data_IF_758681690470
#
_entry.id   IF_758681690470
#
_cell.length_a   1.000
_cell.length_b   1.000
_cell.length_c   1.000
_cell.angle_alpha   90.00
_cell.angle_beta   90.00
_cell.angle_gamma   90.00
#
_symmetry.space_group_name_H-M   'P 1'
#
loop_
_entity.id
_entity.type
_entity.pdbx_description
1 polymer ?
#
# COMPACT_ATOMS: atom_id res chain seq x y z
N UNK A 1 22.15 17.21 69.54
CA UNK A 1 20.96 16.39 69.11
C UNK A 1 20.42 16.85 67.60
N UNK A 2 20.41 15.74 66.88
CA UNK A 2 20.27 15.86 65.40
C UNK A 2 19.24 16.86 64.83
N UNK A 3 19.39 17.61 63.77
CA UNK A 3 18.58 17.30 62.43
C UNK A 3 18.63 18.30 61.20
N UNK A 4 19.39 17.77 60.16
CA UNK A 4 18.70 17.87 59.47
C UNK A 4 18.33 18.34 58.14
N UNK A 5 18.93 18.86 57.07
CA UNK A 5 18.44 19.88 56.30
C UNK A 5 17.60 18.73 55.06
N UNK A 6 16.64 19.51 54.76
CA UNK A 6 15.41 18.92 53.67
C UNK A 6 15.56 20.32 52.33
N UNK A 7 16.42 19.96 51.59
CA UNK A 7 16.49 21.12 49.73
C UNK A 7 14.44 20.74 49.36
N UNK A 8 14.08 21.69 49.22
CA UNK A 8 12.84 21.34 48.69
C UNK A 8 13.10 22.18 47.19
N UNK A 9 13.10 20.96 46.04
CA UNK A 9 13.48 21.06 45.08
C UNK A 9 11.69 21.21 44.29
N UNK A 10 11.66 21.65 43.59
CA UNK A 10 10.10 22.50 42.58
C UNK A 10 10.19 21.46 41.39
N UNK A 11 9.29 20.51 41.78
CA UNK A 11 8.55 19.89 40.70
C UNK A 11 7.43 20.54 39.86
N UNK A 12 8.23 21.14 38.39
CA UNK A 12 7.33 21.79 37.25
C UNK A 12 6.68 20.61 36.88
N UNK A 13 5.59 20.57 36.53
CA UNK A 13 4.52 19.69 36.03
C UNK A 13 4.50 20.41 34.48
N UNK A 14 5.30 19.71 33.32
CA UNK A 14 4.33 19.26 32.17
C UNK A 14 4.29 18.21 31.96
N UNK A 15 2.75 18.10 31.22
CA UNK A 15 2.31 18.63 30.21
C UNK A 15 2.18 17.66 29.56
N UNK A 16 1.14 17.03 28.78
CA UNK A 16 0.25 15.95 28.05
C UNK A 16 1.47 15.42 26.82
N UNK A 17 1.65 13.91 27.39
CA UNK A 17 2.64 13.11 26.45
C UNK A 17 1.76 12.89 24.89
N UNK A 18 2.08 13.49 24.35
CA UNK A 18 1.83 13.07 22.60
C UNK A 18 2.71 12.47 22.50
N UNK A 19 2.80 10.86 22.39
CA UNK A 19 4.36 9.75 22.12
C UNK A 19 4.08 10.06 20.87
N UNK A 20 5.01 11.10 19.58
CA UNK A 20 5.55 11.14 18.74
C UNK A 20 6.40 9.74 19.14
N UNK A 21 5.97 8.64 18.44
CA UNK A 21 6.97 7.88 18.36
C UNK A 21 8.34 8.32 16.69
N UNK A 22 9.79 8.49 17.21
CA UNK A 22 10.58 8.80 16.96
C UNK A 22 10.56 8.06 15.27
N UNK A 23 10.54 8.98 14.43
CA UNK A 23 10.81 8.36 12.92
C UNK A 23 12.11 8.19 13.22
N UNK A 24 12.59 6.84 12.42
CA UNK A 24 14.08 6.74 12.36
C UNK A 24 14.26 7.89 11.42
N UNK A 25 15.88 8.29 11.21
CA UNK A 25 16.77 8.76 10.51
C UNK A 25 16.80 8.13 9.18
N UNK A 26 15.63 8.15 7.70
CA UNK A 26 16.05 7.58 6.92
C UNK A 26 14.51 6.79 6.84
N UNK A 27 13.39 7.25 7.53
CA UNK A 27 12.21 6.90 7.02
C UNK A 27 11.40 6.59 5.38
N UNK A 28 10.75 5.90 5.19
CA UNK A 28 10.19 5.96 4.28
C UNK A 28 8.93 7.09 4.25
N UNK A 29 9.17 8.37 3.05
CA UNK A 29 8.13 9.00 3.43
C UNK A 29 7.22 8.02 1.86
N UNK A 30 5.45 8.34 2.86
CA UNK A 30 4.15 7.71 1.94
C UNK A 30 3.99 8.93 1.22
N UNK A 31 3.05 8.67 0.18
CA UNK A 31 2.23 9.45 -0.69
C UNK A 31 1.00 9.64 -0.07
N UNK A 32 0.78 8.49 0.58
CA UNK A 32 -0.66 8.49 1.22
C UNK A 32 -0.49 7.93 2.86
N UNK A 33 -0.99 8.16 3.94
CA UNK A 33 -0.78 7.69 5.28
C UNK A 33 -2.16 7.90 6.10
N UNK A 34 -2.72 7.03 6.69
CA UNK A 34 -3.52 7.43 7.53
C UNK A 34 -4.14 6.31 8.91
N UNK A 35 -4.69 6.53 9.90
CA UNK A 35 -4.58 5.37 10.66
C UNK A 35 -5.48 4.07 10.26
N UNK A 36 -4.80 3.14 11.30
CA UNK A 36 -5.40 1.83 11.14
C UNK A 36 -6.78 1.80 11.51
N UNK A 37 -7.89 0.73 11.39
CA UNK A 37 -9.19 0.61 11.41
C UNK A 37 -10.27 0.42 10.15
N UNK A 38 -9.67 1.66 9.26
CA UNK A 38 -10.71 1.51 7.91
C UNK A 38 -10.97 0.73 7.55
N UNK A 39 -11.98 -0.01 7.10
CA UNK A 39 -12.79 -1.41 6.32
C UNK A 39 -13.52 -0.59 5.22
N UNK A 40 -13.67 -0.80 4.05
CA UNK A 40 -14.67 -0.66 2.82
C UNK A 40 -16.07 -1.18 3.14
N UNK A 41 -16.65 -0.42 3.13
CA UNK A 41 -18.28 -0.66 3.61
C UNK A 41 -18.93 -1.71 2.48
N UNK A 42 -18.43 -2.40 1.73
CA UNK A 42 -19.21 -3.84 1.21
C UNK A 42 -18.33 -5.05 1.78
N UNK A 43 -17.34 -4.98 2.38
CA UNK A 43 -16.53 -5.56 2.93
C UNK A 43 -17.20 -7.11 3.78
N UNK A 44 -16.98 -7.61 3.52
CA UNK A 44 -17.49 -9.24 4.54
C UNK A 44 -16.60 -10.37 4.46
N UNK A 45 -15.57 -9.94 4.23
CA UNK A 45 -14.29 -10.88 5.00
C UNK A 45 -14.05 -10.73 6.11
N UNK A 46 -13.02 -12.02 6.52
CA UNK A 46 -12.57 -11.65 8.21
C UNK A 46 -11.75 -10.09 7.89
N UNK A 47 -11.57 -9.15 8.75
CA UNK A 47 -10.88 -8.09 9.49
C UNK A 47 -9.69 -8.54 9.72
N UNK A 48 -8.85 -8.16 8.81
CA UNK A 48 -7.34 -8.81 9.49
C UNK A 48 -6.27 -7.34 8.90
N UNK A 49 -5.27 -7.29 10.29
CA UNK A 49 -4.10 -6.09 9.87
C UNK A 49 -3.66 -6.14 8.63
N UNK A 50 -3.43 -7.39 8.54
CA UNK A 50 -2.74 -6.96 7.03
C UNK A 50 -3.17 -6.93 5.54
N UNK A 51 -4.60 -6.37 5.95
CA UNK A 51 -5.17 -6.75 4.94
C UNK A 51 -5.59 -4.67 5.23
N UNK A 52 -5.44 -4.31 6.04
CA UNK A 52 -5.54 -2.67 6.47
C UNK A 52 -3.93 -1.49 5.54
N UNK A 53 -4.24 -1.37 4.68
CA UNK A 53 -3.20 -0.50 4.30
C UNK A 53 -2.67 0.91 5.05
N UNK A 54 -1.94 1.60 5.27
CA UNK A 54 -2.07 2.49 6.09
C UNK A 54 -1.00 3.31 5.72
N UNK A 55 -0.14 3.07 4.47
CA UNK A 55 0.71 3.94 4.03
C UNK A 55 1.08 3.10 2.26
N UNK A 56 1.15 4.38 1.75
CA UNK A 56 1.42 3.59 0.26
C UNK A 56 2.28 4.73 -0.58
N UNK A 57 2.67 4.60 -1.66
CA UNK A 57 3.96 5.46 -2.15
C UNK A 57 4.52 3.75 -3.60
N UNK A 58 3.78 4.87 -4.58
CA UNK A 58 4.40 4.29 -6.06
C UNK A 58 5.89 5.69 -6.78
N UNK A 59 6.68 5.03 -7.25
CA UNK A 59 8.00 5.73 -7.84
C UNK A 59 8.22 5.43 -9.06
N UNK A 60 8.59 5.78 -9.78
CA UNK A 60 9.11 5.39 -11.21
C UNK A 60 10.34 6.49 -11.25
N UNK A 61 11.63 5.24 -11.12
CA UNK A 61 13.08 6.08 -11.79
C UNK A 61 13.15 5.53 -13.14
N UNK A 62 14.00 7.15 -13.22
CA UNK A 62 13.92 7.61 -14.81
C UNK A 62 15.52 6.79 -15.37
N UNK A 63 16.44 6.61 -14.56
CA UNK A 63 17.50 6.21 -14.72
C UNK A 63 17.45 4.77 -15.09
N UNK A 64 16.73 4.14 -14.15
CA UNK A 64 16.55 2.45 -14.29
C UNK A 64 15.69 1.87 -14.99
N UNK A 65 14.54 2.71 -15.75
CA UNK A 65 13.27 2.70 -16.18
C UNK A 65 12.01 1.41 -15.52
N UNK A 66 12.26 1.89 -13.93
CA UNK A 66 11.52 0.80 -13.11
C UNK A 66 10.13 1.60 -12.24
N UNK A 67 9.44 0.91 -12.67
CA UNK A 67 8.35 1.18 -11.24
C UNK A 67 8.51 0.73 -9.69
N UNK A 68 8.61 1.14 -8.89
CA UNK A 68 8.35 0.42 -7.53
C UNK A 68 6.97 0.91 -6.93
N UNK A 69 6.61 -0.17 -6.21
CA UNK A 69 5.33 0.22 -5.34
C UNK A 69 5.71 -0.35 -3.90
N UNK A 70 5.34 0.84 -2.83
CA UNK A 70 6.01 0.33 -1.45
C UNK A 70 4.51 0.73 -0.50
N UNK A 71 3.97 -0.48 0.10
CA UNK A 71 2.92 -0.30 0.59
C UNK A 71 3.18 -0.90 2.42
N UNK A 72 2.61 -0.38 3.45
CA UNK A 72 2.51 -0.37 4.75
C UNK A 72 1.35 -1.41 5.09
N UNK A 73 1.15 -2.22 5.99
CA UNK A 73 -0.28 -2.77 6.19
C UNK A 73 -0.07 -2.11 7.95
N UNK A 74 -1.70 -2.13 8.63
CA UNK A 74 -1.37 -2.15 10.06
C UNK A 74 -1.01 -3.33 10.98
N UNK A 75 -0.71 -4.48 10.57
CA UNK A 75 0.03 -5.67 10.80
C UNK A 75 0.72 -6.47 10.29
N UNK A 76 1.31 -7.67 10.15
CA UNK A 76 2.23 -8.66 9.99
C UNK A 76 1.46 -9.03 8.65
N UNK A 77 2.58 -9.12 7.48
CA UNK A 77 1.87 -9.86 6.28
C UNK A 77 1.71 -10.92 6.30
N UNK A 78 2.52 -12.04 6.85
CA UNK A 78 2.83 -13.29 6.69
C UNK A 78 2.10 -14.09 7.94
N UNK A 79 1.02 -13.87 8.02
CA UNK A 79 -0.39 -14.22 8.88
C UNK A 79 -1.33 -14.66 8.25
N UNK A 80 -1.79 -16.05 9.30
CA UNK A 80 -3.64 -16.36 9.40
C UNK A 80 -3.40 -17.18 7.81
N UNK A 81 -3.91 -16.66 6.68
CA UNK A 81 -4.42 -16.85 5.44
C UNK A 81 -3.72 -16.22 4.73
N UNK A 82 -4.13 -16.61 3.18
CA UNK A 82 -3.23 -15.93 2.07
C UNK A 82 -3.82 -14.57 1.68
N UNK A 83 -2.84 -13.84 1.15
CA UNK A 83 -3.24 -12.33 1.24
C UNK A 83 -2.75 -11.15 0.18
N UNK A 84 -3.63 -10.81 -0.70
CA UNK A 84 -3.87 -10.08 -2.22
C UNK A 84 -3.83 -8.80 -2.24
N UNK A 85 -2.57 -8.31 -2.55
CA UNK A 85 -2.68 -7.08 -2.57
C UNK A 85 -2.26 -6.67 -4.25
N UNK A 86 -3.28 -5.35 -4.46
CA UNK A 86 -3.65 -5.42 -6.20
C UNK A 86 -3.53 -3.83 -6.25
N UNK A 87 -2.47 -3.53 -7.05
CA UNK A 87 -2.72 -1.97 -7.56
C UNK A 87 -3.38 -1.86 -9.49
N UNK A 88 -4.37 -0.85 -9.00
CA UNK A 88 -4.77 -0.46 -10.26
C UNK A 88 -4.20 0.29 -10.99
N UNK A 89 -3.26 0.47 -12.17
CA UNK A 89 -2.98 1.75 -13.00
C UNK A 89 -4.04 2.01 -14.13
N UNK A 90 -4.21 3.30 -13.86
CA UNK A 90 -4.58 4.11 -14.77
C UNK A 90 -3.28 4.13 -16.07
N UNK A 91 -3.20 3.80 -17.19
CA UNK A 91 -1.87 4.21 -18.04
C UNK A 91 -2.40 5.33 -18.95
N UNK A 92 -3.63 6.10 -19.15
CA UNK A 92 -4.08 7.08 -19.91
C UNK A 92 -5.48 6.22 -20.55
N UNK A 93 -6.82 6.79 -20.82
CA UNK A 93 -7.83 6.16 -21.18
C UNK A 93 -8.56 5.11 -20.73
N UNK A 94 -8.28 4.61 -19.44
CA UNK A 94 -9.29 4.10 -18.82
C UNK A 94 -10.56 4.25 -18.25
N UNK A 95 -11.62 3.14 -18.34
CA UNK A 95 -12.99 3.58 -18.07
C UNK A 95 -13.68 2.41 -17.53
N UNK A 96 -12.62 1.98 -16.72
CA UNK A 96 -12.93 0.40 -15.85
C UNK A 96 -13.05 0.79 -14.52
N UNK A 97 -13.82 1.46 -13.70
CA UNK A 97 -14.33 1.79 -12.59
C UNK A 97 -15.64 0.81 -11.85
N UNK A 98 -14.97 -0.51 -11.51
CA UNK A 98 -15.89 -1.31 -11.26
C UNK A 98 -16.55 -1.65 -9.51
N UNK A 99 -16.03 -0.74 -8.57
CA UNK A 99 -16.17 -0.35 -7.40
C UNK A 99 -16.94 0.12 -6.81
N UNK A 100 -18.51 -0.05 -6.40
CA UNK A 100 -19.47 1.06 -5.93
C UNK A 100 -18.92 1.80 -4.82
N UNK A 101 -19.53 2.91 -4.48
CA UNK A 101 -18.99 3.85 -3.59
C UNK A 101 -17.99 4.59 -3.74
N UNK A 102 -16.59 3.98 -4.82
CA UNK A 102 -15.54 4.24 -5.02
C UNK A 102 -14.81 4.67 -6.67
N UNK A 103 -15.94 5.55 -7.21
CA UNK A 103 -15.82 5.67 -8.44
C UNK A 103 -15.01 6.69 -9.28
N UNK A 104 -13.87 6.65 -8.70
CA UNK A 104 -12.65 7.86 -9.44
C UNK A 104 -11.28 6.73 -9.12
N UNK A 105 -12.03 5.31 -8.95
CA UNK A 105 -10.72 4.66 -8.91
C UNK A 105 -11.14 3.71 -10.39
N UNK A 106 -10.36 4.39 -11.50
CA UNK A 106 -10.13 3.95 -13.07
C UNK A 106 -8.98 3.21 -13.36
N UNK A 107 -9.04 1.61 -14.00
CA UNK A 107 -7.87 1.30 -13.68
C UNK A 107 -8.05 0.59 -15.83
N UNK A 108 -6.51 0.38 -16.27
CA UNK A 108 -6.60 -0.49 -17.45
C UNK A 108 -5.66 -1.19 -17.58
N UNK A 109 -4.80 -1.98 -16.42
CA UNK A 109 -3.82 -2.71 -16.12
C UNK A 109 -4.23 -2.90 -14.16
N UNK A 110 -3.73 -4.11 -13.71
CA UNK A 110 -3.51 -4.63 -12.71
C UNK A 110 -2.00 -5.11 -12.40
N UNK A 111 -1.60 -4.77 -11.40
CA UNK A 111 -0.51 -4.96 -10.48
C UNK A 111 -1.23 -6.12 -9.32
N UNK A 112 -0.82 -7.59 -9.25
CA UNK A 112 -1.04 -8.13 -8.08
C UNK A 112 -0.40 -9.46 -7.38
N UNK A 113 -0.14 -8.90 -6.75
CA UNK A 113 0.94 -9.79 -5.46
C UNK A 113 0.14 -10.70 -4.48
N UNK A 114 -0.13 -12.05 -4.82
CA UNK A 114 -0.21 -13.11 -3.65
C UNK A 114 1.09 -13.20 -2.68
N UNK A 115 0.67 -12.96 -1.34
CA UNK A 115 1.40 -13.65 -0.68
C UNK A 115 1.08 -14.62 0.69
N UNK A 116 1.47 -15.88 0.45
CA UNK A 116 1.00 -16.97 1.65
C UNK A 116 1.55 -17.25 3.04
N UNK A 117 0.58 -17.64 4.18
CA UNK A 117 0.76 -17.61 5.00
C UNK A 117 2.56 -18.11 5.42
N UNK A 118 2.99 -18.76 4.43
CA UNK A 118 4.24 -19.50 4.58
C UNK A 118 5.70 -18.44 4.39
N UNK A 119 5.41 -17.51 3.73
CA UNK A 119 6.13 -15.82 3.27
C UNK A 119 6.29 -16.02 2.19
N UNK A 120 5.84 -17.01 0.97
CA UNK A 120 6.41 -17.28 -0.14
C UNK A 120 4.84 -16.50 -0.90
N UNK A 121 5.90 -15.54 -2.23
CA UNK A 121 5.22 -14.90 -2.89
C UNK A 121 5.45 -14.62 -4.41
N UNK A 122 3.86 -14.82 -5.16
CA UNK A 122 4.14 -14.70 -6.41
C UNK A 122 3.59 -13.38 -7.03
N UNK A 123 3.35 -12.68 -7.76
CA UNK A 123 3.05 -11.72 -8.94
C UNK A 123 3.10 -11.84 -10.39
N UNK A 124 2.23 -10.80 -10.78
CA UNK A 124 2.00 -10.76 -12.41
C UNK A 124 1.15 -9.01 -12.78
N UNK A 125 1.54 -8.78 -13.79
CA UNK A 125 1.21 -7.23 -14.08
C UNK A 125 0.35 -8.15 -15.32
N UNK A 126 -1.16 -7.54 -15.06
CA UNK A 126 -2.28 -7.58 -16.15
C UNK A 126 -2.83 -6.57 -16.53
N UNK A 127 -2.84 -6.79 -18.20
CA UNK A 127 -3.77 -5.64 -18.76
C UNK A 127 -4.74 -5.95 -19.27
N UNK A 128 -5.35 -4.75 -19.43
CA UNK A 128 -6.70 -4.81 -19.56
C UNK A 128 -7.09 -3.88 -20.63
N UNK A 129 -7.97 -4.46 -21.62
CA UNK A 129 -7.83 -5.87 -21.89
C UNK A 129 -6.13 -6.42 -22.34
N UNK A 130 -5.96 -7.65 -22.37
CA UNK A 130 -4.47 -7.91 -22.78
C UNK A 130 -4.00 -9.28 -21.67
N UNK A 131 -2.90 -9.70 -21.67
CA UNK A 131 -2.35 -11.09 -21.09
C UNK A 131 -1.60 -10.76 -19.81
N UNK A 132 -1.13 -11.49 -18.63
CA UNK A 132 -0.74 -11.40 -18.09
C UNK A 132 1.02 -12.11 -17.72
N UNK A 133 1.65 -11.02 -17.29
CA UNK A 133 2.85 -11.38 -17.63
C UNK A 133 3.43 -11.62 -15.89
N UNK A 134 4.04 -12.67 -15.41
CA UNK A 134 4.34 -13.00 -13.94
C UNK A 134 5.38 -11.82 -14.01
N UNK A 135 5.79 -11.75 -12.55
CA UNK A 135 6.90 -11.12 -11.97
C UNK A 135 8.01 -12.01 -11.73
N UNK A 136 9.30 -11.97 -11.42
CA UNK A 136 10.21 -12.22 -11.19
C UNK A 136 10.34 -12.62 -10.05
N UNK A 137 10.17 -13.18 -8.98
CA UNK A 137 10.32 -13.32 -7.15
C UNK A 137 10.94 -12.57 -6.67
N UNK A 138 12.39 -12.18 -6.85
CA UNK A 138 13.18 -11.46 -6.58
C UNK A 138 12.28 -9.79 -7.02
N UNK A 139 11.43 -9.37 -8.02
CA UNK A 139 10.95 -8.15 -7.95
C UNK A 139 10.17 -8.15 -6.63
N UNK A 140 9.74 -8.96 -5.60
CA UNK A 140 9.03 -8.76 -4.76
C UNK A 140 9.48 -8.89 -3.60
N UNK A 141 9.42 -8.07 -2.67
CA UNK A 141 9.94 -8.04 -1.12
C UNK A 141 8.55 -7.62 -0.15
N UNK A 142 9.48 -8.56 1.04
CA UNK A 142 8.35 -8.11 1.98
C UNK A 142 8.96 -8.32 3.33
N UNK A 143 8.44 -7.56 4.27
CA UNK A 143 9.36 -7.56 6.26
C UNK A 143 8.45 -7.20 6.41
N UNK A 144 8.23 -7.96 8.03
CA UNK A 144 6.81 -7.66 8.52
C UNK A 144 5.60 -7.42 7.90
N UNK A 145 5.17 -6.13 7.72
CA UNK A 145 4.16 -5.31 7.41
C UNK A 145 4.51 -4.68 6.72
N UNK A 146 5.27 -4.74 5.69
CA UNK A 146 5.56 -3.81 4.42
C UNK A 146 5.54 -4.80 3.28
N UNK A 147 5.18 -4.47 1.83
CA UNK A 147 5.36 -5.16 0.79
C UNK A 147 6.02 -4.16 -0.26
N UNK A 148 7.32 -4.49 -0.79
CA UNK A 148 7.25 -3.55 -1.94
C UNK A 148 7.43 -4.56 -3.02
N UNK A 149 7.26 -3.56 -4.33
CA UNK A 149 7.50 -4.82 -5.75
C UNK A 149 7.82 -3.56 -6.64
N UNK A 150 9.00 -3.90 -7.37
CA UNK A 150 10.23 -3.19 -8.44
C UNK A 150 9.98 -4.13 -9.35
N UNK A 151 9.64 -3.52 -10.77
CA UNK A 151 9.29 -4.29 -12.05
C UNK A 151 10.00 -2.86 -13.00
N UNK A 152 10.07 -3.61 -14.51
CA UNK A 152 10.42 -2.94 -15.45
C UNK A 152 8.91 -1.77 -15.81
N UNK A 153 9.46 -0.84 -16.88
CA UNK A 153 8.20 0.04 -17.05
C UNK A 153 7.47 -0.38 -17.78
N UNK A 154 8.23 -1.32 -18.77
CA UNK A 154 8.15 -1.63 -20.38
C UNK A 154 6.52 -2.82 -19.88
N UNK A 155 6.20 -3.43 -18.99
CA UNK A 155 5.35 -4.10 -18.87
C UNK A 155 4.09 -3.00 -18.57
N UNK A 156 4.30 -2.49 -18.48
CA UNK A 156 2.57 -1.37 -18.61
C UNK A 156 3.34 -0.41 -20.11
N UNK A 157 3.00 -0.57 -21.01
CA UNK A 157 3.08 0.27 -21.85
C UNK A 157 1.75 1.35 -22.13
N UNK A 158 1.69 2.44 -22.77
CA UNK A 158 1.06 3.12 -22.85
C UNK A 158 -0.28 3.31 -23.53
N UNK A 159 -1.39 3.56 -23.17
CA UNK A 159 -2.82 4.02 -23.46
C UNK A 159 -2.66 4.80 -23.46
N UNK A 160 -2.41 6.39 -23.81
CA UNK A 160 -2.35 7.46 -24.05
C UNK A 160 -2.12 8.30 -23.13
N UNK A 161 -1.41 8.07 -22.18
CA UNK A 161 -0.57 8.69 -20.75
C UNK A 161 0.94 8.80 -21.11
N UNK A 162 1.82 9.21 -20.70
CA UNK A 162 3.18 9.24 -20.43
C UNK A 162 2.94 8.30 -19.53
N UNK A 163 4.44 7.60 -18.74
CA UNK A 163 4.26 7.02 -17.65
C UNK A 163 4.03 8.40 -16.55
N UNK A 164 4.23 9.28 -16.61
CA UNK A 164 4.23 10.55 -15.30
C UNK A 164 3.39 11.19 -15.41
N UNK A 165 1.95 10.88 -16.05
CA UNK A 165 0.15 11.04 -16.30
C UNK A 165 -0.40 9.06 -15.96
N UNK A 166 0.52 8.87 -15.66
CA UNK A 166 0.02 7.39 -15.00
C UNK A 166 -0.65 7.65 -13.75
N UNK A 167 -1.76 6.73 -13.31
CA UNK A 167 -2.29 7.27 -12.02
C UNK A 167 -2.29 5.40 -11.61
N UNK A 168 -2.54 5.56 -9.90
CA UNK A 168 -2.86 4.40 -9.41
C UNK A 168 -3.42 3.94 -7.94
N UNK A 169 -3.82 3.54 -7.92
CA UNK A 169 -4.39 2.59 -6.41
C UNK A 169 -4.14 1.20 -5.72
N UNK A 170 -3.84 0.92 -4.84
CA UNK A 170 -4.11 -0.26 -4.00
C UNK A 170 -5.73 -0.24 -3.45
N UNK A 171 -5.77 -1.46 -3.26
CA UNK A 171 -6.50 -2.47 -2.59
C UNK A 171 -6.01 -4.13 -2.35
N UNK A 172 -6.04 -3.73 -1.14
CA UNK A 172 -5.71 -5.33 -0.37
C UNK A 172 -6.86 -5.95 0.29
N UNK A 173 -6.94 -7.26 -0.37
CA UNK A 173 -8.12 -8.37 -0.45
C UNK A 173 -7.92 -9.45 -0.08
N UNK A 174 -9.11 -10.26 0.50
CA UNK A 174 -8.73 -11.55 1.36
C UNK A 174 -9.22 -12.57 0.27
N UNK A 175 -9.23 -12.48 -1.17
CA UNK A 175 -9.52 -13.59 -1.90
C UNK A 175 -9.31 -13.21 -3.71
N UNK A 176 -9.55 -13.53 -4.26
CA UNK A 176 -9.24 -13.66 -5.78
C UNK A 176 -11.01 -14.20 -6.72
N UNK A 177 -11.74 -14.76 -5.95
CA UNK A 177 -13.00 -14.74 -6.90
C UNK A 177 -14.27 -14.29 -6.22
N UNK A 178 -15.31 -15.08 -6.86
CA UNK A 178 -16.88 -14.35 -6.05
C UNK A 178 -17.04 -12.89 -6.44
N UNK A 179 -17.70 -12.26 -5.56
CA UNK A 179 -18.29 -10.78 -6.08
C UNK A 179 -16.93 -10.34 -5.42
N UNK A 180 -16.16 -9.36 -6.33
CA UNK A 180 -15.02 -8.52 -5.85
C UNK A 180 -14.88 -7.85 -4.84
N UNK A 181 -15.58 -7.14 -4.70
CA UNK A 181 -16.14 -5.52 -3.70
C UNK A 181 -16.11 -6.62 -1.81
N UNK A 182 -16.72 -7.60 -2.39
CA UNK A 182 -16.75 -8.32 -1.10
C UNK A 182 -15.61 -8.96 -0.51
N UNK A 183 -14.36 -9.08 -1.29
CA UNK A 183 -12.97 -9.63 -0.36
C UNK A 183 -12.18 -8.17 -0.31
N UNK A 184 -12.37 -7.21 -0.87
CA UNK A 184 -11.46 -6.12 -0.72
C UNK A 184 -11.72 -5.23 0.74
N UNK A 185 -10.89 -5.67 1.44
CA UNK A 185 -10.95 -4.50 2.68
C UNK A 185 -10.77 -3.07 3.15
N UNK A 186 -9.91 -2.99 2.24
CA UNK A 186 -9.56 -1.13 2.12
C UNK A 186 -8.96 -0.92 0.94
N UNK A 187 -9.14 -0.06 0.33
CA UNK A 187 -8.67 0.88 -0.91
C UNK A 187 -7.81 2.11 -0.12
N UNK A 188 -6.70 2.36 -0.74
CA UNK A 188 -5.06 3.28 -0.06
C UNK A 188 -5.02 4.19 -1.62
N UNK A 189 -5.38 5.11 -1.48
CA UNK A 189 -6.30 5.93 -1.22
C UNK A 189 -7.82 5.36 -0.93
N UNK A 190 -8.71 5.79 -0.47
CA UNK A 190 -10.39 5.91 -0.46
C UNK A 190 -10.67 6.78 -1.90
N UNK A 191 -11.26 6.52 -2.81
CA UNK A 191 -12.13 7.04 -3.87
C UNK A 191 -11.36 8.32 -4.86
N UNK A 192 -9.65 7.25 -4.92
CA UNK A 192 -8.88 8.74 -5.52
C UNK A 192 -7.54 7.81 -6.14
N UNK A 193 -6.90 8.17 -7.14
CA UNK A 193 -5.67 7.34 -7.42
C UNK A 193 -4.63 8.33 -6.95
N UNK A 194 -3.24 8.01 -6.97
CA UNK A 194 -1.96 8.73 -6.83
C UNK A 194 -1.26 8.63 -8.14
N UNK A 195 -0.56 9.91 -8.39
CA UNK A 195 0.66 9.75 -9.95
C UNK A 195 1.77 9.09 -8.87
N UNK A 196 2.54 8.41 -10.04
CA UNK A 196 3.90 8.03 -9.58
C UNK A 196 4.91 9.53 -9.31
N UNK A 197 5.55 8.87 -8.18
CA UNK A 197 6.98 10.39 -7.83
C UNK A 197 7.67 9.93 -9.06
N UNK A 198 8.45 11.07 -9.15
CA UNK A 198 9.20 11.09 -10.32
C UNK A 198 10.71 10.78 -9.85
N UNK A 199 11.77 9.71 -9.78
CA UNK A 199 12.85 9.92 -9.00
C UNK A 199 13.96 10.12 -10.69
N UNK A 200 14.38 10.80 -10.57
CA UNK A 200 15.40 11.15 -12.06
C UNK A 200 17.16 9.70 -12.13
#
# INVERSE_FOLDING_TARGET
MMRSAVLCTILVLAGCGGTTNPVPPGGISFQFTRPPGHVYALYTGPVRPALDAIGVKGTFSQASNTLTFTAQMAGPIVVGAPNYYVWGINRGGATNAPFPGEPNIVFNAVVVVTVNPDGTASGSVVLLPGGATPLDSSAISISQNFISETFPASLLPSTGAQISGYMWNLWPRSGLGGTPQAQIQTFAPENAELPFLLIP
#
